data_IF_107441200225
#
_entry.id   IF_107441200225
#
_cell.length_a   1.000
_cell.length_b   1.000
_cell.length_c   1.000
_cell.angle_alpha   90.00
_cell.angle_beta   90.00
_cell.angle_gamma   90.00
#
_symmetry.space_group_name_H-M   'P 1'
#
loop_
_entity.id
_entity.type
_entity.pdbx_description
1 polymer ?
#
# COMPACT_ATOMS: atom_id res chain seq x y z
N UNK A 1 12.12 -23.51 -23.84
CA UNK A 1 12.50 -22.01 -22.53
C UNK A 1 13.42 -23.03 -21.61
N UNK A 2 14.75 -22.37 -21.68
CA UNK A 2 15.60 -23.03 -20.68
C UNK A 2 15.27 -22.60 -19.00
N UNK A 3 14.72 -23.58 -18.05
CA UNK A 3 14.41 -23.29 -16.81
C UNK A 3 16.10 -23.29 -16.14
N UNK A 4 16.85 -21.87 -16.20
CA UNK A 4 17.68 -21.43 -15.29
C UNK A 4 17.97 -22.00 -14.08
N UNK A 5 18.31 -22.68 -13.45
CA UNK A 5 18.28 -23.34 -11.93
C UNK A 5 19.42 -22.03 -11.40
N UNK A 6 18.45 -21.10 -11.14
CA UNK A 6 19.50 -20.19 -10.20
C UNK A 6 19.62 -20.54 -8.59
N UNK A 7 21.28 -21.13 -8.15
CA UNK A 7 21.38 -21.61 -7.36
C UNK A 7 21.54 -20.81 -6.29
N UNK A 8 21.95 -19.33 -6.77
CA UNK A 8 22.42 -18.09 -5.94
C UNK A 8 21.76 -16.99 -6.51
N UNK A 9 20.77 -16.35 -5.79
CA UNK A 9 20.69 -14.83 -6.11
C UNK A 9 21.71 -13.71 -6.26
N UNK A 10 22.13 -13.39 -7.42
CA UNK A 10 22.99 -12.27 -7.26
C UNK A 10 22.66 -11.38 -7.39
N UNK A 11 22.66 -9.74 -7.16
CA UNK A 11 22.77 -8.63 -7.84
C UNK A 11 22.14 -8.75 -8.93
N UNK A 12 23.25 -9.28 -10.22
CA UNK A 12 23.32 -8.88 -11.55
C UNK A 12 21.96 -9.55 -11.67
N UNK A 13 21.59 -11.04 -11.56
CA UNK A 13 20.38 -11.29 -11.65
C UNK A 13 19.36 -11.09 -11.30
N UNK A 14 19.42 -10.49 -10.15
CA UNK A 14 18.02 -9.84 -9.64
C UNK A 14 18.30 -8.04 -10.63
N UNK A 15 18.98 -7.47 -11.29
CA UNK A 15 19.34 -5.89 -11.96
C UNK A 15 18.64 -6.58 -13.20
N UNK A 16 19.09 -7.64 -14.16
CA UNK A 16 18.44 -8.34 -15.50
C UNK A 16 16.72 -8.49 -15.33
N UNK A 17 16.22 -9.44 -14.22
CA UNK A 17 15.10 -9.56 -13.80
C UNK A 17 14.50 -7.85 -13.87
N UNK A 18 14.66 -6.75 -12.98
CA UNK A 18 14.27 -5.79 -12.74
C UNK A 18 14.90 -4.73 -14.11
N UNK A 19 15.13 -5.20 -14.74
CA UNK A 19 15.67 -4.05 -16.45
C UNK A 19 14.55 -4.53 -17.27
N UNK A 20 14.09 -6.22 -17.10
CA UNK A 20 13.15 -6.21 -18.26
C UNK A 20 11.51 -6.09 -17.54
N UNK A 21 11.57 -5.87 -16.45
CA UNK A 21 10.09 -5.55 -15.60
C UNK A 21 10.11 -3.85 -15.94
N UNK A 22 10.75 -2.98 -15.50
CA UNK A 22 11.08 -1.79 -16.15
C UNK A 22 10.39 -1.46 -17.17
N UNK A 23 10.66 -2.11 -18.55
CA UNK A 23 10.15 -1.85 -19.61
C UNK A 23 9.04 -1.48 -19.98
N UNK A 24 8.07 -2.30 -18.51
CA UNK A 24 6.67 -3.00 -18.81
C UNK A 24 5.97 -1.92 -17.46
N UNK A 25 6.89 -1.95 -16.59
CA UNK A 25 5.82 -1.59 -15.03
C UNK A 25 6.28 0.18 -15.02
N UNK A 26 5.20 0.73 -14.26
CA UNK A 26 5.32 2.16 -13.73
C UNK A 26 6.28 1.68 -12.47
N UNK A 27 6.92 3.24 -12.17
CA UNK A 27 8.04 3.15 -11.29
C UNK A 27 7.55 3.08 -9.83
N UNK A 28 6.38 3.38 -9.74
CA UNK A 28 5.76 2.79 -8.34
C UNK A 28 5.37 1.14 -8.17
N UNK A 29 5.08 0.62 -9.02
CA UNK A 29 5.04 -0.87 -9.28
C UNK A 29 6.31 -1.56 -9.09
N UNK A 30 6.94 -0.85 -9.60
CA UNK A 30 8.59 -1.71 -9.98
C UNK A 30 9.36 -1.71 -8.19
N UNK A 31 9.21 -0.34 -7.65
CA UNK A 31 8.95 0.25 -5.64
C UNK A 31 8.72 -1.29 -5.44
N UNK A 32 7.07 -1.63 -5.39
CA UNK A 32 6.32 -2.64 -4.92
C UNK A 32 7.28 -3.42 -4.93
N UNK A 33 7.32 -4.05 -6.30
CA UNK A 33 7.79 -5.71 -6.52
C UNK A 33 9.46 -5.93 -5.94
N UNK A 34 10.04 -4.53 -5.68
CA UNK A 34 11.06 -4.52 -5.06
C UNK A 34 11.12 -4.96 -3.51
N UNK A 35 10.19 -4.19 -3.21
CA UNK A 35 9.50 -4.67 -1.84
C UNK A 35 9.45 -5.76 -1.32
N UNK A 36 8.18 -6.12 -2.13
CA UNK A 36 7.87 -7.64 -1.91
C UNK A 36 9.51 -8.78 -2.26
N UNK A 37 9.94 -9.07 -3.22
CA UNK A 37 11.18 -9.56 -3.08
C UNK A 37 12.51 -9.16 -1.96
N UNK A 38 12.18 -8.22 -1.91
CA UNK A 38 13.49 -8.05 -0.39
C UNK A 38 13.13 -9.01 0.73
N UNK A 39 11.80 -8.44 1.10
CA UNK A 39 10.96 -9.68 2.10
C UNK A 39 10.85 -10.93 2.09
N UNK A 40 10.33 -11.25 0.67
CA UNK A 40 10.83 -12.78 0.33
C UNK A 40 11.95 -13.36 0.67
N UNK A 41 13.10 -12.81 0.08
CA UNK A 41 14.35 -13.40 0.00
C UNK A 41 14.87 -12.94 1.94
N UNK A 42 14.77 -12.12 2.62
CA UNK A 42 14.75 -11.47 3.99
C UNK A 42 14.48 -13.02 4.67
N UNK A 43 13.16 -13.39 4.25
CA UNK A 43 12.35 -14.93 4.50
C UNK A 43 12.91 -15.82 4.88
N UNK A 44 13.53 -16.34 3.71
CA UNK A 44 13.62 -17.63 2.99
C UNK A 44 15.28 -17.62 3.48
N UNK A 45 16.16 -17.06 3.47
CA UNK A 45 17.43 -16.93 3.01
C UNK A 45 18.25 -16.05 4.34
N UNK A 46 17.30 -14.96 5.15
CA UNK A 46 18.03 -14.49 6.14
C UNK A 46 18.90 -13.58 5.34
N UNK A 47 18.64 -12.98 4.52
CA UNK A 47 19.66 -12.12 3.78
C UNK A 47 19.05 -10.96 3.27
N UNK A 48 19.93 -9.85 4.10
CA UNK A 48 19.24 -8.50 3.08
C UNK A 48 19.86 -7.76 2.14
N UNK A 49 18.82 -7.33 1.13
CA UNK A 49 19.37 -7.14 -0.17
C UNK A 49 19.37 -5.55 -0.17
N UNK A 50 20.40 -4.91 0.56
CA UNK A 50 20.82 -3.82 0.04
C UNK A 50 21.74 -3.28 -0.94
N UNK A 51 21.25 -3.66 -2.10
CA UNK A 51 22.11 -3.56 -3.04
C UNK A 51 22.10 -2.07 -4.37
N UNK A 52 23.70 -1.85 -3.66
CA UNK A 52 23.89 -0.56 -4.49
C UNK A 52 23.39 -0.10 -5.48
N UNK A 53 23.52 -0.85 -6.64
CA UNK A 53 23.19 -0.71 -7.97
C UNK A 53 21.77 -1.19 -8.53
N UNK A 54 21.01 -1.70 -7.92
CA UNK A 54 19.85 -1.66 -7.90
C UNK A 54 18.82 -0.69 -7.06
N UNK A 55 19.04 -0.37 -6.22
CA UNK A 55 18.67 1.14 -5.47
C UNK A 55 19.15 1.84 -6.66
N UNK A 56 20.19 2.02 -6.67
CA UNK A 56 20.67 3.57 -7.97
C UNK A 56 19.62 3.29 -9.26
N UNK A 57 19.22 2.19 -9.81
CA UNK A 57 18.46 1.64 -11.06
C UNK A 57 16.96 2.42 -10.81
N UNK A 58 16.67 1.79 -9.90
CA UNK A 58 15.23 1.91 -9.47
C UNK A 58 14.79 3.46 -9.01
N UNK A 59 16.09 4.21 -8.25
CA UNK A 59 15.82 6.05 -8.83
C UNK A 59 15.96 6.52 -10.16
N UNK A 60 16.32 5.80 -10.65
CA UNK A 60 16.49 6.59 -12.24
C UNK A 60 15.61 6.68 -12.63
N UNK A 61 14.89 5.51 -12.57
CA UNK A 61 13.55 5.01 -13.36
C UNK A 61 12.04 5.89 -12.98
N UNK A 62 12.79 6.15 -11.72
CA UNK A 62 11.49 6.61 -10.74
C UNK A 62 11.97 8.57 -10.86
N UNK A 63 13.37 8.94 -11.89
CA UNK A 63 13.50 10.38 -12.47
C UNK A 63 11.71 10.74 -12.93
N UNK A 64 11.01 11.76 -12.42
CA UNK A 64 10.12 12.32 -13.48
C UNK A 64 8.75 12.11 -13.20
N UNK A 65 9.15 10.47 -12.47
CA UNK A 65 7.63 10.19 -12.09
C UNK A 65 7.10 10.90 -11.05
N UNK A 66 5.55 11.22 -12.07
CA UNK A 66 4.58 12.22 -10.85
C UNK A 66 3.54 11.47 -10.12
N UNK A 67 3.38 10.92 -8.92
CA UNK A 67 2.02 10.12 -8.55
C UNK A 67 1.08 10.00 -8.85
N UNK A 68 0.21 9.25 -9.65
CA UNK A 68 -1.10 9.59 -9.79
C UNK A 68 -1.97 9.53 -7.80
N UNK A 69 -2.59 10.46 -7.66
CA UNK A 69 -3.21 10.44 -6.56
C UNK A 69 -4.48 9.95 -7.06
N UNK A 70 -5.31 9.25 -5.78
CA UNK A 70 -6.78 9.07 -6.12
C UNK A 70 -7.31 10.47 -5.93
N UNK A 71 -8.58 10.69 -6.77
CA UNK A 71 -9.71 11.69 -5.88
C UNK A 71 -9.63 11.74 -4.35
N UNK A 72 -9.67 12.24 -3.81
CA UNK A 72 -10.55 12.48 -2.24
C UNK A 72 -11.78 12.37 -2.62
N UNK A 73 -12.59 11.31 -1.71
CA UNK A 73 -13.61 11.09 -1.83
C UNK A 73 -14.14 11.90 -0.68
N UNK A 74 -14.35 12.91 -1.21
CA UNK A 74 -15.13 13.98 -0.14
C UNK A 74 -15.90 13.96 -0.29
N UNK A 75 -16.77 15.20 -1.23
CA UNK A 75 -17.82 15.26 -2.09
C UNK A 75 -18.84 14.46 -2.36
N UNK A 76 -18.25 13.56 -2.81
CA UNK A 76 -18.91 12.19 -3.10
C UNK A 76 -19.49 11.23 -2.10
N UNK A 77 -19.20 11.32 -0.97
CA UNK A 77 -19.25 10.72 0.44
C UNK A 77 -20.84 10.84 0.53
N UNK A 78 -21.32 12.75 0.73
CA UNK A 78 -22.63 12.58 0.94
C UNK A 78 -23.57 12.78 -0.49
N UNK A 79 -23.54 12.14 -1.65
CA UNK A 79 -23.82 11.63 -2.38
C UNK A 79 -24.43 10.24 -2.23
N UNK A 80 -22.98 9.27 -2.01
CA UNK A 80 -23.05 8.28 -1.79
C UNK A 80 -23.84 7.71 -0.74
N UNK A 81 -23.96 8.70 0.58
CA UNK A 81 -24.87 8.64 1.48
C UNK A 81 -26.13 8.93 1.57
N UNK A 82 -26.54 9.53 0.49
CA UNK A 82 -27.96 9.50 0.06
C UNK A 82 -28.56 9.19 -0.97
N UNK A 83 -27.50 8.60 -2.06
CA UNK A 83 -28.39 8.10 -3.00
C UNK A 83 -28.05 6.79 -2.90
N UNK A 84 -27.17 6.26 -2.63
CA UNK A 84 -26.78 4.34 -2.55
C UNK A 84 -28.03 3.59 -1.48
N UNK A 85 -28.58 2.94 -2.37
CA UNK A 85 -29.68 1.65 -2.39
C UNK A 85 -29.54 1.38 -0.81
N UNK A 86 -29.68 1.30 0.11
CA UNK A 86 -29.60 0.66 1.75
C UNK A 86 -29.83 -1.19 1.63
N UNK A 87 -30.64 -1.40 0.59
CA UNK A 87 -30.58 -3.22 0.20
C UNK A 87 -29.09 -3.65 0.43
N UNK A 88 -28.15 -2.80 -0.46
CA UNK A 88 -26.95 -3.49 -0.67
C UNK A 88 -25.90 -2.68 0.20
N UNK A 89 -25.94 -1.60 0.68
CA UNK A 89 -25.10 -1.03 1.09
C UNK A 89 -25.60 -0.57 2.88
N UNK A 90 -25.99 -1.07 3.41
CA UNK A 90 -27.03 -0.57 4.67
C UNK A 90 -26.02 -1.08 5.89
N UNK A 91 -25.04 -1.98 5.54
CA UNK A 91 -23.73 -2.34 6.67
C UNK A 91 -23.36 -1.50 6.91
N UNK A 92 -22.98 -0.94 5.83
CA UNK A 92 -21.50 0.30 5.62
C UNK A 92 -22.03 1.79 6.13
N UNK A 93 -23.78 1.97 5.58
CA UNK A 93 -24.24 3.25 6.54
C UNK A 93 -24.31 3.29 7.92
N UNK A 94 -24.96 2.37 8.03
CA UNK A 94 -25.56 2.02 9.41
C UNK A 94 -24.03 2.05 10.59
N UNK A 95 -22.70 1.52 9.81
CA UNK A 95 -21.29 1.77 10.90
C UNK A 95 -21.30 3.31 11.56
N UNK A 96 -21.53 4.12 10.16
CA UNK A 96 -21.45 5.47 10.27
C UNK A 96 -22.12 6.31 11.42
N UNK A 97 -23.38 6.21 11.33
CA UNK A 97 -23.86 6.81 12.43
C UNK A 97 -24.00 6.55 14.17
N UNK A 98 -23.20 5.21 13.83
CA UNK A 98 -22.92 4.86 15.49
C UNK A 98 -21.87 5.57 15.94
N UNK A 99 -20.76 5.27 14.73
CA UNK A 99 -19.80 6.04 15.50
C UNK A 99 -19.80 7.36 15.52
N UNK A 100 -20.33 8.07 14.95
CA UNK A 100 -20.08 9.36 15.55
C UNK A 100 -20.62 10.05 17.02
N UNK A 101 -21.40 9.31 17.88
CA UNK A 101 -21.49 8.88 18.98
C UNK A 101 -20.68 8.56 19.89
N UNK A 102 -19.83 7.76 19.48
CA UNK A 102 -18.57 6.99 20.28
C UNK A 102 -17.44 7.88 20.24
N UNK A 103 -17.44 8.80 18.95
CA UNK A 103 -15.94 9.50 18.69
C UNK A 103 -16.47 10.83 19.60
N UNK A 104 -17.62 11.68 19.61
CA UNK A 104 -17.77 12.52 20.03
C UNK A 104 -18.17 12.96 21.72
N UNK A 105 -17.71 11.93 22.67
CA UNK A 105 -18.25 12.09 23.80
C UNK A 105 -17.43 11.13 24.76
N UNK A 106 -16.35 10.82 24.64
CA UNK A 106 -15.11 10.89 25.56
C UNK A 106 -14.68 11.78 27.33
N UNK A 107 -15.42 13.04 26.56
CA UNK A 107 -14.94 14.06 28.34
C UNK A 107 -15.81 14.72 28.48
N UNK A 108 -17.12 14.39 28.99
CA UNK A 108 -17.60 15.24 30.44
C UNK A 108 -18.79 13.83 30.87
N UNK A 109 -18.74 13.87 32.22
CA UNK A 109 -18.28 14.36 33.61
C UNK A 109 -18.18 13.20 34.25
N UNK A 110 -16.71 12.90 35.19
CA UNK A 110 -16.71 13.01 36.33
C UNK A 110 -16.84 13.62 37.00
N UNK A 111 -18.19 13.49 37.78
CA UNK A 111 -18.38 14.37 39.16
C UNK A 111 -19.88 14.18 39.76
N UNK A 112 -19.52 13.71 41.02
CA UNK A 112 -21.02 13.61 42.18
C UNK A 112 -21.27 12.17 42.30
N UNK A 113 -20.46 11.19 43.44
CA UNK A 113 -20.37 11.84 44.51
C UNK A 113 -21.53 11.34 45.37
N UNK A 114 -21.19 10.43 45.93
CA UNK A 114 -21.82 9.64 47.16
C UNK A 114 -23.22 10.24 47.72
N UNK A 115 -23.78 9.55 47.75
CA UNK A 115 -24.71 9.41 49.33
C UNK A 115 -26.10 8.04 49.28
#
# INVERSE_FOLDING_TARGET
>A
MERNCVRKITEDSVLVYFSNRAKTLKPSSLWSKHSMLRTCINIKQNTDIKYRKLIAFLKRQACGYKPKKSLTFEREVDKFLAEAPNEVYLSMKDYSEGLIEVITYPHTLYKVKQI
#
